data_IF_895843138723
#
_entry.id   IF_895843138723
#
_cell.length_a   1.000
_cell.length_b   1.000
_cell.length_c   1.000
_cell.angle_alpha   90.00
_cell.angle_beta   90.00
_cell.angle_gamma   90.00
#
_symmetry.space_group_name_H-M   'P 1'
#
loop_
_entity.id
_entity.type
_entity.pdbx_description
1 polymer ?
#
# COMPACT_ATOMS: atom_id res chain seq x y z
N UNK A 1 -2.14 6.64 13.04
CA UNK A 1 -2.79 6.90 14.23
C UNK A 1 -3.55 8.55 13.48
N UNK A 2 -4.62 8.07 14.09
CA UNK A 2 -5.51 8.94 13.79
C UNK A 2 -5.63 9.92 15.05
N UNK A 3 -5.46 11.20 14.87
CA UNK A 3 -5.77 12.30 15.80
C UNK A 3 -4.66 12.29 16.73
N UNK A 4 -3.45 11.81 16.18
CA UNK A 4 -2.17 12.86 16.63
C UNK A 4 -1.58 13.59 16.29
N UNK A 5 -0.87 14.45 17.22
CA UNK A 5 -0.37 15.67 16.31
C UNK A 5 1.24 14.80 15.85
N UNK A 6 1.86 13.90 16.11
CA UNK A 6 2.86 13.50 15.08
C UNK A 6 2.33 12.23 14.19
N UNK A 7 1.84 12.36 13.16
CA UNK A 7 1.33 11.54 12.35
C UNK A 7 2.36 11.39 11.20
N UNK A 8 2.04 10.49 10.57
CA UNK A 8 2.88 10.56 9.00
C UNK A 8 2.24 10.06 7.97
N UNK A 9 2.29 10.25 6.84
CA UNK A 9 1.39 9.53 5.69
C UNK A 9 2.14 8.64 5.39
N UNK A 10 1.47 7.72 5.58
CA UNK A 10 2.27 6.08 5.32
C UNK A 10 1.50 5.66 4.03
N UNK A 11 2.46 4.79 3.52
CA UNK A 11 2.32 3.53 1.74
C UNK A 11 3.42 2.48 2.31
N UNK A 12 2.40 1.56 2.57
CA UNK A 12 2.25 0.07 2.12
C UNK A 12 2.80 0.20 0.63
N UNK A 13 4.09 -0.67 0.22
CA UNK A 13 4.49 -0.66 -0.61
C UNK A 13 4.12 -1.80 -1.59
N UNK A 14 3.09 -2.19 -2.18
CA UNK A 14 2.01 -3.06 -2.72
C UNK A 14 3.13 -3.92 -3.55
N UNK A 15 4.10 -3.27 -4.14
CA UNK A 15 5.06 -4.14 -5.48
C UNK A 15 5.95 -4.98 -4.72
N UNK A 16 6.19 -4.79 -2.95
CA UNK A 16 7.44 -5.66 -2.18
C UNK A 16 6.19 -7.15 -1.78
N UNK A 17 4.86 -7.25 -2.15
CA UNK A 17 4.35 -8.39 -1.88
C UNK A 17 5.04 -9.53 -2.09
N UNK A 18 4.98 -10.20 -0.98
CA UNK A 18 5.50 -11.90 -1.34
C UNK A 18 4.88 -12.36 -2.29
N UNK A 19 5.53 -13.69 -2.51
CA UNK A 19 5.58 -14.73 -3.93
C UNK A 19 4.28 -15.39 -3.12
N UNK A 20 3.75 -15.61 -2.22
CA UNK A 20 2.60 -16.32 -1.94
C UNK A 20 1.03 -15.03 -2.36
N UNK A 21 1.47 -14.13 -2.56
CA UNK A 21 0.07 -13.21 -3.94
C UNK A 21 0.06 -13.75 -4.33
N UNK A 22 -1.37 -14.50 -4.84
CA UNK A 22 -1.90 -14.04 -6.10
C UNK A 22 -1.32 -13.19 -7.27
N UNK A 23 -1.00 -14.08 -8.58
CA UNK A 23 -0.61 -12.73 -9.92
C UNK A 23 -1.37 -11.71 -10.39
N UNK A 24 -2.54 -12.58 -10.13
CA UNK A 24 -4.08 -11.78 -10.69
C UNK A 24 -4.41 -10.30 -9.68
N UNK A 25 -4.12 -10.50 -8.49
CA UNK A 25 -3.96 -9.16 -7.81
C UNK A 25 -2.75 -8.48 -7.72
N UNK A 26 -1.74 -8.54 -7.82
CA UNK A 26 -0.39 -8.08 -8.20
C UNK A 26 -0.64 -6.66 -9.05
N UNK A 27 -1.19 -6.59 -9.97
CA UNK A 27 -1.94 -5.49 -11.23
C UNK A 27 -2.71 -4.10 -10.22
N UNK A 28 -3.69 -4.67 -9.63
CA UNK A 28 -3.84 -3.57 -8.94
C UNK A 28 -3.67 -2.99 -7.75
N UNK A 29 -2.96 -4.06 -6.93
CA UNK A 29 -1.88 -3.59 -5.55
C UNK A 29 -1.10 -2.73 -6.03
N UNK A 30 -0.31 -3.09 -7.28
CA UNK A 30 0.63 -1.83 -7.99
C UNK A 30 0.23 -0.47 -8.37
N UNK A 31 -0.48 -0.47 -8.90
CA UNK A 31 -1.82 0.79 -9.11
C UNK A 31 -2.40 1.72 -8.09
N UNK A 32 -2.80 0.72 -7.22
CA UNK A 32 -3.34 1.72 -5.41
C UNK A 32 -2.13 2.66 -5.45
N UNK A 33 -0.71 1.84 -5.07
CA UNK A 33 0.62 2.02 -4.84
C UNK A 33 1.22 3.28 -5.17
N UNK A 34 0.61 2.93 -6.39
CA UNK A 34 1.03 4.58 -7.85
C UNK A 34 0.16 5.59 -7.44
N UNK A 35 -1.02 5.17 -7.93
CA UNK A 35 -2.14 6.36 -6.95
C UNK A 35 -1.99 7.15 -5.93
N UNK A 36 -1.67 6.29 -5.24
CA UNK A 36 -1.53 7.37 -3.48
C UNK A 36 -0.09 7.88 -3.61
N UNK A 37 1.02 7.01 -3.95
CA UNK A 37 2.33 7.85 -4.38
C UNK A 37 1.97 9.63 -4.92
N UNK A 38 1.45 9.53 -6.28
CA UNK A 38 1.35 10.57 -7.06
C UNK A 38 0.12 11.52 -6.57
N UNK A 39 -0.55 11.32 -5.40
CA UNK A 39 -1.63 11.95 -4.58
C UNK A 39 -0.95 12.83 -3.39
N UNK A 40 -0.03 11.74 -3.10
CA UNK A 40 1.05 13.00 -2.23
C UNK A 40 1.74 14.01 -2.84
N UNK A 41 2.47 13.13 -3.65
CA UNK A 41 3.62 14.23 -4.37
C UNK A 41 2.41 15.56 -4.88
N UNK A 42 1.62 15.59 -5.98
CA UNK A 42 0.73 16.37 -5.77
C UNK A 42 0.45 16.97 -4.91
N UNK A 43 -0.13 16.69 -3.73
CA UNK A 43 -0.70 17.62 -2.87
C UNK A 43 0.79 17.95 -1.64
N UNK A 44 2.17 17.83 -2.34
CA UNK A 44 2.92 18.48 -1.72
C UNK A 44 3.23 18.08 -0.08
N UNK A 45 2.57 16.58 -0.14
CA UNK A 45 2.67 16.18 1.40
C UNK A 45 3.85 14.75 1.50
N UNK A 46 4.68 15.27 2.61
CA UNK A 46 5.98 14.09 2.77
C UNK A 46 5.40 13.15 3.12
N UNK A 47 5.30 11.88 2.42
CA UNK A 47 5.13 10.56 2.87
C UNK A 47 6.09 9.25 3.07
N UNK A 48 6.41 8.09 3.73
CA UNK A 48 7.01 7.77 4.24
C UNK A 48 6.88 6.18 3.73
N UNK A 49 7.67 5.24 3.17
CA UNK A 49 7.32 3.89 2.32
C UNK A 49 7.62 3.07 3.16
N UNK A 50 6.97 1.95 3.35
CA UNK A 50 7.34 0.53 3.99
C UNK A 50 6.94 -0.79 3.42
N UNK A 51 8.07 -1.63 3.36
CA UNK A 51 8.00 -2.36 2.98
C UNK A 51 6.67 -3.48 3.18
N UNK A 52 6.03 -3.59 2.09
CA UNK A 52 4.64 -4.64 2.64
C UNK A 52 5.12 -6.37 3.13
N UNK A 53 5.94 -6.20 4.28
CA UNK A 53 6.10 -7.78 4.79
C UNK A 53 5.10 -8.52 5.52
N UNK A 54 3.87 -8.01 5.16
CA UNK A 54 2.52 -9.11 5.67
C UNK A 54 1.75 -8.75 7.29
N UNK A 55 2.45 -7.55 7.95
CA UNK A 55 2.18 -7.40 8.80
C UNK A 55 0.21 -6.64 8.67
N UNK A 56 -0.06 -6.67 7.65
CA UNK A 56 -1.45 -5.62 7.19
C UNK A 56 -2.58 -6.87 6.95
N UNK A 57 -3.97 -6.35 7.30
CA UNK A 57 -4.98 -6.98 6.80
C UNK A 57 -5.35 -7.66 5.27
N UNK A 58 -4.53 -6.07 4.65
CA UNK A 58 -4.65 -6.30 3.27
C UNK A 58 -4.08 -7.57 2.47
N UNK A 59 -2.98 -8.52 3.52
CA UNK A 59 -2.46 -9.40 2.94
C UNK A 59 -3.20 -10.36 2.63
N UNK A 60 -4.75 -10.58 3.76
CA UNK A 60 -5.44 -11.99 3.52
C UNK A 60 -6.25 -11.29 2.60
N UNK A 61 -6.77 -9.82 1.93
CA UNK A 61 -7.47 -9.62 0.97
C UNK A 61 -6.61 -9.83 -0.43
N UNK A 62 -5.63 -9.71 -0.44
CA UNK A 62 -4.35 -10.05 -1.82
C UNK A 62 -4.43 -11.51 -2.23
N UNK A 63 -4.83 -12.26 -1.41
CA UNK A 63 -4.75 -13.91 -0.99
C UNK A 63 -5.92 -14.52 -1.77
N UNK A 64 -7.13 -13.62 -1.38
CA UNK A 64 -8.32 -13.80 -1.85
C UNK A 64 -8.57 -13.23 -3.51
N UNK A 65 -7.68 -12.80 -3.72
CA UNK A 65 -7.86 -11.76 -5.08
C UNK A 65 -8.72 -10.61 -5.14
N UNK A 66 -9.08 -9.89 -3.63
CA UNK A 66 -9.36 -8.85 -3.78
C UNK A 66 -8.40 -7.95 -3.93
N UNK A 67 -8.60 -6.84 -4.83
CA UNK A 67 -8.27 -5.85 -5.12
C UNK A 67 -8.73 -4.79 -5.87
N UNK A 68 -8.02 -3.06 -5.95
CA UNK A 68 -9.26 -2.44 -6.68
C UNK A 68 -7.20 -2.17 -7.62
#
# INVERSE_FOLDING_TARGET
MLGSPNYIFGIYDGRTANNDTPVHALPGSNKITAVYREWFDQQKLPSTYTDFSGRSDYGPFLAEGIVA
#
